data_IF_991051640587
#
_entry.id   IF_991051640587
#
_cell.length_a   1.000
_cell.length_b   1.000
_cell.length_c   1.000
_cell.angle_alpha   90.00
_cell.angle_beta   90.00
_cell.angle_gamma   90.00
#
_symmetry.space_group_name_H-M   'P 1'
#
loop_
_entity.id
_entity.type
_entity.pdbx_description
1 polymer ?
#
# COMPACT_ATOMS: atom_id res chain seq x y z
N UNK A 1 -69.86 -0.32 17.04
CA UNK A 1 -68.49 -0.01 17.49
C UNK A 1 -67.58 -1.32 17.82
N UNK A 2 -66.65 -1.70 16.83
CA UNK A 2 -65.89 -3.11 17.03
C UNK A 2 -64.61 -2.73 17.87
N UNK A 3 -64.50 -3.59 19.18
CA UNK A 3 -63.05 -3.16 19.72
C UNK A 3 -61.99 -3.76 19.18
N UNK A 4 -60.90 -3.26 18.68
CA UNK A 4 -59.75 -4.00 18.08
C UNK A 4 -58.87 -4.42 18.86
N UNK A 5 -58.66 -5.66 18.77
CA UNK A 5 -57.48 -6.46 19.66
C UNK A 5 -56.52 -5.42 19.15
N UNK A 6 -56.20 -5.57 21.14
CA UNK A 6 -54.48 -4.79 21.13
C UNK A 6 -53.36 -5.91 20.68
N UNK A 7 -52.86 -5.35 19.26
CA UNK A 7 -51.46 -6.09 19.37
C UNK A 7 -50.65 -6.30 20.07
N UNK A 8 -49.79 -7.46 20.23
CA UNK A 8 -48.46 -7.69 21.11
C UNK A 8 -47.95 -5.93 21.19
N UNK A 9 -47.03 -5.83 22.02
CA UNK A 9 -46.35 -4.72 22.27
C UNK A 9 -45.02 -4.93 21.68
N UNK A 10 -44.60 -5.74 21.84
CA UNK A 10 -43.53 -6.21 21.10
C UNK A 10 -43.22 -6.49 19.42
N UNK A 11 -42.29 -5.38 19.26
CA UNK A 11 -42.26 -5.18 17.35
C UNK A 11 -41.34 -6.61 16.93
N UNK A 12 -41.89 -6.51 15.83
CA UNK A 12 -40.24 -7.63 15.21
C UNK A 12 -39.44 -7.92 15.36
N UNK A 13 -38.64 -6.85 15.78
CA UNK A 13 -37.31 -6.56 16.31
C UNK A 13 -36.97 -7.54 17.54
N UNK A 14 -37.97 -7.32 18.41
CA UNK A 14 -37.64 -8.16 20.07
C UNK A 14 -38.10 -9.65 19.92
N UNK A 15 -38.84 -9.94 18.74
CA UNK A 15 -39.10 -11.38 18.41
C UNK A 15 -37.59 -11.59 18.29
N UNK A 16 -37.16 -11.15 17.00
CA UNK A 16 -35.83 -11.18 16.24
C UNK A 16 -34.71 -11.62 17.35
N UNK A 17 -34.22 -10.60 18.53
CA UNK A 17 -33.35 -10.72 19.85
C UNK A 17 -33.75 -11.83 20.74
N UNK A 18 -35.06 -12.28 20.31
CA UNK A 18 -35.16 -13.70 21.55
C UNK A 18 -35.48 -14.75 21.15
N UNK A 19 -35.27 -15.42 19.60
CA UNK A 19 -35.01 -16.45 18.99
C UNK A 19 -33.23 -16.93 18.79
N UNK A 20 -33.10 -18.00 19.49
CA UNK A 20 -31.56 -18.36 19.84
C UNK A 20 -30.86 -18.74 18.08
N UNK A 21 -30.32 -17.88 17.37
CA UNK A 21 -29.43 -18.37 16.17
C UNK A 21 -28.10 -18.72 16.35
N UNK A 22 -28.00 -19.53 17.53
CA UNK A 22 -26.58 -20.04 18.43
C UNK A 22 -26.55 -21.11 17.67
N UNK A 23 -27.90 -21.94 17.30
CA UNK A 23 -27.61 -23.22 16.66
C UNK A 23 -27.43 -23.73 15.40
N UNK A 24 -27.61 -22.35 14.69
CA UNK A 24 -27.62 -22.83 12.96
C UNK A 24 -26.30 -21.90 12.97
N UNK A 25 -25.74 -20.67 13.59
CA UNK A 25 -24.27 -20.40 13.61
C UNK A 25 -23.51 -21.36 13.75
N UNK A 26 -23.60 -22.36 14.45
CA UNK A 26 -22.91 -23.86 14.95
C UNK A 26 -22.59 -24.23 13.59
N UNK A 27 -23.87 -24.52 13.19
CA UNK A 27 -23.86 -25.70 11.79
C UNK A 27 -22.90 -25.23 11.18
N UNK A 28 -23.13 -23.71 10.97
CA UNK A 28 -22.53 -23.16 9.52
C UNK A 28 -21.11 -23.10 9.93
N UNK A 29 -20.55 -22.75 11.26
CA UNK A 29 -19.20 -22.68 11.74
C UNK A 29 -18.63 -24.30 11.19
N UNK A 30 -19.47 -25.19 11.91
CA UNK A 30 -19.23 -26.86 11.33
C UNK A 30 -18.89 -27.39 10.53
N UNK A 31 -20.06 -26.15 9.40
CA UNK A 31 -19.82 -27.05 7.84
C UNK A 31 -18.51 -26.31 6.98
N UNK A 32 -18.27 -25.07 7.38
CA UNK A 32 -17.01 -24.83 6.60
C UNK A 32 -16.08 -25.10 7.20
N UNK A 33 -16.03 -25.78 8.74
CA UNK A 33 -14.37 -26.28 9.40
C UNK A 33 -14.67 -27.52 8.63
N UNK A 34 -15.88 -28.86 8.42
CA UNK A 34 -15.44 -30.02 8.10
C UNK A 34 -15.02 -29.63 6.42
N UNK A 35 -15.69 -28.85 5.54
CA UNK A 35 -15.15 -28.41 4.21
C UNK A 35 -13.61 -28.10 4.06
N UNK A 36 -13.31 -27.43 4.96
CA UNK A 36 -11.36 -26.99 5.16
C UNK A 36 -10.85 -28.22 5.51
N UNK A 37 -11.38 -29.11 6.23
CA UNK A 37 -10.39 -30.02 7.02
C UNK A 37 -10.75 -31.82 5.91
N UNK A 38 -11.23 -31.35 4.78
CA UNK A 38 -11.65 -32.52 3.83
C UNK A 38 -12.95 -33.34 4.16
N UNK A 39 -13.89 -32.88 4.74
CA UNK A 39 -14.84 -33.79 5.13
C UNK A 39 -15.46 -33.99 6.81
N UNK A 40 -16.95 -34.45 6.76
CA UNK A 40 -17.09 -34.64 8.21
C UNK A 40 -16.65 -36.27 8.43
N UNK A 41 -16.02 -36.17 9.56
CA UNK A 41 -15.21 -37.18 10.42
C UNK A 41 -16.27 -38.72 10.42
N UNK A 42 -17.13 -38.18 10.55
CA UNK A 42 -18.38 -38.83 11.02
C UNK A 42 -18.72 -39.97 9.61
N UNK A 43 -18.27 -39.43 8.25
CA UNK A 43 -18.99 -39.99 7.10
C UNK A 43 -17.83 -41.20 6.46
N UNK A 44 -16.56 -41.25 7.04
CA UNK A 44 -15.33 -41.31 6.45
C UNK A 44 -15.34 -43.19 7.18
N UNK A 45 -15.14 -43.96 6.43
CA UNK A 45 -15.04 -45.54 7.20
C UNK A 45 -13.73 -45.37 8.04
N UNK A 46 -13.72 -46.19 8.81
CA UNK A 46 -12.83 -45.94 9.93
C UNK A 46 -11.22 -46.70 9.62
N UNK A 47 -11.17 -47.33 9.05
CA UNK A 47 -10.19 -48.01 8.26
C UNK A 47 -9.65 -46.93 7.84
N UNK A 48 -9.90 -45.86 6.76
CA UNK A 48 -8.98 -45.20 6.60
C UNK A 48 -8.78 -44.17 7.42
N UNK A 49 -9.47 -43.53 8.45
CA UNK A 49 -8.56 -43.21 9.72
C UNK A 49 -7.36 -42.92 9.85
N UNK A 50 -6.52 -44.33 10.13
CA UNK A 50 -5.53 -44.75 10.39
C UNK A 50 -4.42 -45.03 9.28
N UNK A 51 -3.63 -44.74 8.74
CA UNK A 51 -2.59 -44.94 8.41
C UNK A 51 -1.45 -45.76 9.01
N UNK A 52 -0.84 -46.41 9.21
CA UNK A 52 0.59 -47.46 9.61
C UNK A 52 1.69 -47.05 8.59
N UNK A 53 2.01 -46.04 8.76
CA UNK A 53 3.05 -45.15 7.87
C UNK A 53 4.56 -46.75 8.04
N UNK A 54 4.93 -47.76 7.65
CA UNK A 54 5.93 -48.60 7.86
C UNK A 54 6.81 -48.24 6.84
N UNK A 55 7.06 -46.94 6.24
CA UNK A 55 8.66 -46.68 5.63
C UNK A 55 9.34 -46.14 6.37
N UNK A 56 10.75 -46.38 6.46
CA UNK A 56 11.61 -45.93 7.24
C UNK A 56 11.93 -44.42 6.67
N UNK A 57 11.79 -43.69 7.32
CA UNK A 57 11.62 -42.51 6.86
C UNK A 57 13.78 -41.77 7.08
N UNK A 58 14.38 -42.06 6.38
CA UNK A 58 15.80 -42.05 6.34
C UNK A 58 16.20 -40.56 6.79
N UNK A 59 15.57 -39.46 6.33
CA UNK A 59 15.31 -37.94 7.26
C UNK A 59 15.53 -37.80 8.52
N UNK A 60 14.28 -38.77 9.30
CA UNK A 60 14.27 -37.92 10.92
C UNK A 60 15.69 -38.85 11.66
N UNK A 61 15.90 -40.38 10.94
CA UNK A 61 17.10 -40.58 11.95
C UNK A 61 18.63 -39.98 11.62
N UNK A 62 19.11 -39.13 10.31
CA UNK A 62 19.40 -37.89 10.51
C UNK A 62 19.45 -37.21 10.61
N UNK A 63 18.48 -36.86 11.20
CA UNK A 63 18.28 -35.49 12.47
C UNK A 63 18.44 -35.70 13.57
N UNK A 64 18.21 -36.82 14.29
CA UNK A 64 18.16 -37.07 15.23
C UNK A 64 19.89 -37.91 15.82
N UNK A 65 20.43 -38.25 14.71
CA UNK A 65 21.88 -38.72 14.62
C UNK A 65 22.73 -38.14 14.51
N UNK A 66 22.69 -36.92 13.49
CA UNK A 66 23.35 -35.46 13.63
C UNK A 66 22.93 -34.36 14.90
N UNK A 67 22.12 -34.92 15.87
CA UNK A 67 21.82 -33.92 17.65
C UNK A 67 22.61 -34.81 18.46
N UNK A 68 23.08 -36.20 18.26
CA UNK A 68 24.01 -36.82 18.80
C UNK A 68 25.63 -36.49 18.75
N UNK A 69 25.80 -36.99 17.39
CA UNK A 69 27.32 -36.03 16.77
C UNK A 69 27.57 -34.82 17.64
N UNK A 70 26.45 -34.00 17.84
CA UNK A 70 26.73 -32.57 18.45
C UNK A 70 27.29 -33.11 19.84
N UNK A 71 27.17 -33.66 20.36
CA UNK A 71 27.03 -33.51 22.13
C UNK A 71 28.79 -34.34 22.23
N UNK A 72 29.07 -34.94 21.50
CA UNK A 72 30.00 -35.30 21.45
C UNK A 72 31.61 -35.02 20.79
N UNK A 73 31.76 -34.00 21.42
CA UNK A 73 33.16 -33.30 20.50
C UNK A 73 34.16 -33.54 21.73
N UNK A 74 35.06 -34.45 20.72
CA UNK A 74 36.54 -34.47 21.81
C UNK A 74 37.34 -33.42 21.90
N UNK A 75 37.33 -32.81 23.54
CA UNK A 75 38.48 -31.90 24.23
C UNK A 75 39.87 -31.78 23.48
N UNK A 76 40.29 -31.44 22.24
CA UNK A 76 41.53 -31.27 21.98
C UNK A 76 42.01 -30.31 22.29
N UNK A 77 43.47 -30.37 22.35
CA UNK A 77 44.44 -29.67 22.88
C UNK A 77 44.76 -28.15 21.96
N UNK A 78 44.58 -26.94 22.69
CA UNK A 78 46.01 -25.88 22.52
C UNK A 78 46.50 -25.76 20.69
N UNK A 79 45.64 -25.35 20.30
CA UNK A 79 45.82 -24.71 18.58
C UNK A 79 45.43 -23.82 18.42
N UNK A 80 46.32 -22.36 18.36
CA UNK A 80 46.17 -21.38 17.85
C UNK A 80 45.41 -21.10 16.65
N UNK A 81 43.99 -21.05 16.70
CA UNK A 81 43.40 -20.70 15.67
C UNK A 81 43.63 -19.46 15.07
N UNK A 82 44.19 -19.39 13.38
CA UNK A 82 44.12 -18.46 12.84
C UNK A 82 42.12 -18.00 12.66
N UNK A 83 42.47 -16.91 13.35
CA UNK A 83 41.53 -15.74 13.03
C UNK A 83 40.96 -15.73 11.22
N UNK A 84 42.50 -15.50 10.70
CA UNK A 84 41.97 -14.85 9.27
C UNK A 84 42.02 -15.35 8.01
N UNK A 85 42.39 -17.04 8.24
CA UNK A 85 42.70 -17.44 6.96
C UNK A 85 41.05 -18.03 6.41
N UNK A 86 40.55 -17.35 5.76
CA UNK A 86 39.32 -17.32 4.66
C UNK A 86 39.98 -18.35 3.34
N UNK A 87 39.67 -19.41 3.95
CA UNK A 87 39.18 -20.12 2.59
C UNK A 87 38.90 -21.84 2.53
N UNK A 88 37.24 -22.00 2.36
CA UNK A 88 36.89 -23.77 2.34
C UNK A 88 36.44 -24.20 3.62
N UNK A 89 35.54 -24.26 3.40
CA UNK A 89 34.45 -24.99 4.02
C UNK A 89 34.69 -25.88 5.21
N UNK A 90 34.75 -24.68 6.40
CA UNK A 90 34.11 -25.15 7.96
C UNK A 90 32.44 -25.10 8.04
N UNK A 91 32.08 -26.43 8.15
CA UNK A 91 30.56 -27.01 8.08
C UNK A 91 29.59 -26.18 9.26
N UNK A 92 30.51 -26.09 10.33
CA UNK A 92 29.81 -24.98 11.03
C UNK A 92 29.08 -23.70 10.82
N UNK A 93 27.94 -24.00 11.05
CA UNK A 93 26.30 -23.76 10.77
C UNK A 93 26.49 -22.17 11.76
N UNK A 94 27.08 -21.57 12.08
CA UNK A 94 27.38 -20.43 12.29
C UNK A 94 26.37 -19.17 11.81
N UNK A 95 25.08 -19.20 12.43
CA UNK A 95 23.86 -18.50 11.71
C UNK A 95 24.15 -17.10 11.11
N UNK A 96 24.53 -16.94 9.91
CA UNK A 96 24.67 -15.40 9.67
C UNK A 96 23.33 -15.03 9.33
N UNK A 97 23.82 -13.64 10.19
CA UNK A 97 23.03 -12.87 10.48
C UNK A 97 22.55 -12.32 9.64
N UNK A 98 20.94 -11.97 8.70
CA UNK A 98 20.25 -11.37 8.01
C UNK A 98 21.17 -9.77 7.99
N UNK A 99 21.65 -9.37 7.32
CA UNK A 99 21.74 -7.25 7.40
C UNK A 99 20.57 -7.19 7.15
N UNK A 100 20.31 -5.79 8.24
CA UNK A 100 19.24 -5.17 8.43
C UNK A 100 18.51 -4.23 7.27
N UNK A 101 19.54 -3.53 6.50
CA UNK A 101 19.75 -2.92 5.25
C UNK A 101 20.14 -3.48 3.95
N UNK A 102 19.67 -3.32 3.04
CA UNK A 102 20.13 -3.47 1.53
C UNK A 102 21.30 -2.97 0.95
N UNK A 103 21.43 -1.71 1.67
CA UNK A 103 22.63 -0.79 2.09
C UNK A 103 23.96 -1.11 2.04
N UNK A 104 24.66 -0.78 1.91
CA UNK A 104 25.92 -1.23 2.42
C UNK A 104 26.54 -0.21 3.59
N UNK A 105 27.17 -0.90 4.23
CA UNK A 105 27.38 0.32 6.08
C UNK A 105 28.61 1.29 5.71
N UNK A 106 29.22 1.45 4.74
CA UNK A 106 29.68 2.30 4.20
C UNK A 106 29.79 2.54 2.55
N UNK A 107 29.72 3.64 2.17
CA UNK A 107 29.51 3.89 0.72
C UNK A 107 30.58 4.36 0.31
N UNK A 108 30.86 3.78 -0.84
CA UNK A 108 32.96 4.44 -1.34
C UNK A 108 32.26 5.87 -2.21
N UNK A 109 32.65 6.85 -1.94
CA UNK A 109 32.59 7.81 -2.60
C UNK A 109 33.46 7.94 -4.02
N UNK A 110 32.97 8.88 -4.89
CA UNK A 110 33.39 8.39 -6.85
C UNK A 110 34.42 9.31 -6.35
N UNK A 111 36.26 8.65 -7.35
CA UNK A 111 37.28 8.96 -7.11
C UNK A 111 37.37 10.19 -7.39
N UNK A 112 36.43 11.17 -8.17
CA UNK A 112 36.63 12.68 -8.22
C UNK A 112 36.55 13.64 -6.86
N UNK A 113 36.33 12.93 -5.60
CA UNK A 113 36.06 13.33 -4.00
C UNK A 113 37.88 13.51 -3.21
N UNK A 114 38.32 12.51 -4.08
CA UNK A 114 39.54 12.61 -3.68
C UNK A 114 40.31 13.58 -2.92
N UNK A 115 41.39 13.16 -2.63
CA UNK A 115 42.65 14.89 -2.60
C UNK A 115 43.43 15.63 -3.56
N UNK A 116 43.76 14.19 -4.86
CA UNK A 116 44.35 14.36 -5.95
C UNK A 116 43.77 13.49 -6.96
N UNK A 117 42.24 13.87 -7.55
CA UNK A 117 41.92 13.00 -8.54
C UNK A 117 42.10 13.72 -9.73
N UNK A 118 42.42 12.91 -10.49
CA UNK A 118 42.24 12.83 -12.47
C UNK A 118 41.03 14.10 -12.18
N UNK A 119 41.78 14.62 -13.63
CA UNK A 119 41.10 15.83 -14.40
C UNK A 119 39.11 15.26 -14.94
N UNK A 120 39.46 14.41 -15.53
CA UNK A 120 37.85 14.04 -15.72
C UNK A 120 36.90 13.61 -14.07
N UNK A 121 37.56 12.22 -14.05
CA UNK A 121 36.84 12.20 -12.66
C UNK A 121 36.09 13.20 -11.73
N UNK A 122 37.43 14.44 -11.49
CA UNK A 122 36.61 15.45 -11.08
C UNK A 122 35.79 16.25 -11.31
N UNK A 123 36.18 16.61 -12.48
CA UNK A 123 34.72 16.83 -13.61
C UNK A 123 33.66 16.29 -13.39
N UNK A 124 32.99 15.07 -13.08
CA UNK A 124 32.20 14.47 -12.97
C UNK A 124 31.59 14.69 -12.08
N UNK A 125 32.44 14.51 -10.90
CA UNK A 125 31.71 14.68 -9.27
C UNK A 125 31.37 16.14 -9.07
N UNK A 126 32.51 17.16 -9.61
CA UNK A 126 31.92 18.70 -9.85
C UNK A 126 30.57 18.66 -10.58
N UNK A 127 30.39 17.74 -11.75
CA UNK A 127 28.98 18.06 -12.38
C UNK A 127 27.67 17.89 -11.42
N UNK A 128 28.02 16.58 -10.64
CA UNK A 128 26.78 15.82 -10.17
C UNK A 128 26.54 17.10 -9.01
N UNK A 129 27.76 17.82 -7.91
CA UNK A 129 27.34 18.63 -7.45
C UNK A 129 26.85 20.10 -7.77
N UNK A 130 27.11 20.08 -8.53
CA UNK A 130 26.63 21.43 -9.48
C UNK A 130 25.14 20.98 -9.69
N UNK A 131 25.12 20.20 -10.09
CA UNK A 131 23.28 19.57 -10.86
C UNK A 131 22.31 19.45 -9.55
N UNK A 132 23.01 18.81 -8.61
CA UNK A 132 22.04 19.14 -7.19
C UNK A 132 21.82 20.46 -6.54
N UNK A 133 22.86 21.47 -6.78
CA UNK A 133 22.64 22.90 -6.21
C UNK A 133 21.74 23.36 -6.91
N UNK A 134 22.09 22.89 -8.29
CA UNK A 134 20.95 23.58 -9.48
C UNK A 134 19.53 23.21 -9.40
N UNK A 135 19.22 21.82 -9.31
CA UNK A 135 17.82 21.77 -9.07
C UNK A 135 17.03 22.11 -7.18
N UNK A 136 18.01 22.33 -6.34
CA UNK A 136 17.66 23.56 -5.38
C UNK A 136 16.97 24.60 -5.92
N UNK A 137 17.76 25.27 -6.62
CA UNK A 137 17.90 26.94 -7.25
C UNK A 137 16.56 27.03 -8.21
N UNK A 138 16.24 25.35 -9.18
CA UNK A 138 15.23 25.41 -9.82
C UNK A 138 13.81 25.45 -8.71
N UNK A 139 14.25 24.29 -7.79
CA UNK A 139 13.05 24.16 -7.07
C UNK A 139 12.33 25.16 -6.29
N UNK A 140 12.95 26.20 -6.16
CA UNK A 140 12.85 27.58 -5.85
C UNK A 140 12.55 28.47 -6.81
N UNK A 141 12.57 28.40 -7.81
CA UNK A 141 12.31 29.59 -8.49
C UNK A 141 10.99 29.23 -9.38
N UNK A 142 11.42 27.89 -9.86
CA UNK A 142 9.95 27.35 -10.32
C UNK A 142 8.75 26.75 -9.44
N UNK A 143 9.27 26.96 -8.17
CA UNK A 143 8.33 25.95 -6.80
C UNK A 143 6.91 27.20 -7.12
N UNK A 144 5.32 26.34 -6.68
CA UNK A 144 4.33 26.96 -6.10
C UNK A 144 5.25 27.89 -4.87
N UNK A 145 4.72 29.39 -5.29
CA UNK A 145 4.90 30.43 -4.46
C UNK A 145 3.94 29.82 -3.25
N UNK A 146 4.37 29.92 -2.03
CA UNK A 146 3.65 29.95 -0.82
C UNK A 146 2.12 31.02 -0.83
N UNK A 147 1.01 30.29 -0.45
CA UNK A 147 -0.02 31.47 -0.56
C UNK A 147 -0.02 32.10 0.65
N UNK A 148 0.10 33.61 0.19
CA UNK A 148 0.06 34.45 1.10
C UNK A 148 -0.62 34.12 2.76
N UNK A 149 -0.58 33.88 3.95
CA UNK A 149 -0.87 33.83 5.13
C UNK A 149 -2.31 35.03 5.22
N UNK A 150 -1.90 36.33 4.59
CA UNK A 150 -3.08 37.43 4.74
C UNK A 150 -3.00 37.96 3.23
N UNK A 151 -4.33 37.82 2.73
CA UNK A 151 -4.42 38.51 1.57
C UNK A 151 -4.89 40.26 1.74
N UNK A 152 -4.43 40.72 1.44
CA UNK A 152 -4.66 42.52 1.97
C UNK A 152 -6.13 42.82 1.00
N UNK A 153 -6.91 42.46 1.34
CA UNK A 153 -8.02 42.21 1.15
C UNK A 153 -9.31 41.39 1.51
N UNK A 154 -9.34 40.42 2.04
CA UNK A 154 -9.58 39.18 2.70
C UNK A 154 -10.54 38.85 4.08
N UNK A 155 -10.11 40.50 4.59
CA UNK A 155 -11.14 40.85 5.53
C UNK A 155 -12.31 41.41 5.19
N UNK A 156 -12.78 41.42 4.19
CA UNK A 156 -14.34 41.50 3.60
C UNK A 156 -14.87 40.03 3.87
N UNK A 157 -15.21 40.02 4.64
CA UNK A 157 -16.57 39.13 4.82
C UNK A 157 -16.86 38.36 3.34
N UNK A 158 -16.62 37.24 3.25
CA UNK A 158 -16.98 36.19 2.13
C UNK A 158 -18.41 36.34 2.86
N UNK A 159 -19.57 37.15 1.94
CA UNK A 159 -20.55 37.49 1.87
C UNK A 159 -21.48 35.62 2.54
N UNK A 160 -22.43 35.38 2.88
CA UNK A 160 -22.99 33.40 3.56
C UNK A 160 -23.62 33.09 2.10
N UNK A 161 -23.61 34.53 1.01
CA UNK A 161 -24.28 33.85 0.12
C UNK A 161 -23.37 33.28 -1.01
N UNK A 162 -22.09 33.82 -1.15
CA UNK A 162 -21.00 33.22 -1.54
C UNK A 162 -20.57 31.67 -1.15
N UNK A 163 -20.85 31.92 0.39
CA UNK A 163 -20.92 29.48 0.71
C UNK A 163 -21.80 28.85 0.00
N UNK A 164 -22.74 29.35 -0.15
CA UNK A 164 -23.95 28.52 -0.85
C UNK A 164 -23.91 28.02 -2.43
N UNK A 165 -22.73 28.83 -3.02
CA UNK A 165 -22.50 28.46 -4.43
C UNK A 165 -21.68 27.53 -4.64
N UNK A 166 -20.65 26.97 -3.12
CA UNK A 166 -19.74 26.34 -3.40
C UNK A 166 -20.32 24.93 -3.24
N UNK A 167 -21.34 24.65 -2.17
CA UNK A 167 -21.86 23.75 -1.76
C UNK A 167 -23.18 23.11 -2.62
N UNK A 168 -23.70 23.78 -3.73
CA UNK A 168 -24.33 22.78 -4.12
C UNK A 168 -23.72 21.86 -5.41
N UNK A 169 -22.28 22.04 -5.54
CA UNK A 169 -21.68 21.21 -7.07
C UNK A 169 -21.21 19.79 -6.00
N UNK A 170 -21.40 19.53 -5.13
CA UNK A 170 -20.64 18.17 -4.05
C UNK A 170 -22.30 17.67 -4.35
N UNK A 171 -23.24 18.01 -4.15
CA UNK A 171 -24.31 16.67 -4.20
C UNK A 171 -24.79 15.96 -5.15
N UNK A 172 -23.73 14.90 -5.27
CA UNK A 172 -24.14 13.98 -5.64
C UNK A 172 -25.67 13.53 -5.47
N UNK A 173 -26.38 13.69 -6.39
CA UNK A 173 -27.76 13.29 -6.74
C UNK A 173 -27.79 12.35 -7.65
N UNK A 174 -27.49 11.08 -7.40
CA UNK A 174 -28.12 9.68 -7.83
C UNK A 174 -29.16 9.20 -8.04
N UNK A 175 -29.93 9.39 -9.71
CA UNK A 175 -31.21 9.16 -9.53
C UNK A 175 -32.71 9.85 -9.15
N UNK A 176 -32.83 10.45 -10.19
CA UNK A 176 -34.06 10.04 -10.55
C UNK A 176 -34.61 10.68 -12.16
N UNK A 177 -34.28 9.75 -13.24
CA UNK A 177 -34.65 9.62 -14.66
C UNK A 177 -36.49 9.67 -14.78
N UNK A 178 -36.93 11.20 -14.67
CA UNK A 178 -37.80 11.51 -14.97
C UNK A 178 -38.58 11.30 -16.64
N UNK A 179 -38.63 10.40 -16.79
CA UNK A 179 -39.23 10.49 -19.07
C UNK A 179 -40.63 9.99 -18.23
N UNK A 180 -41.15 11.35 -18.00
CA UNK A 180 -42.75 11.53 -18.39
C UNK A 180 -43.01 11.90 -19.62
N UNK A 181 -43.22 10.35 -20.84
CA UNK A 181 -43.74 11.17 -21.90
C UNK A 181 -45.25 10.97 -21.70
N UNK A 182 -45.28 12.65 -21.77
CA UNK A 182 -46.94 13.01 -22.20
C UNK A 182 -47.34 12.28 -23.09
N UNK A 183 -48.35 11.20 -23.56
CA UNK A 183 -49.22 11.18 -24.37
C UNK A 183 -50.44 10.69 -24.31
N UNK A 184 -51.71 11.16 -24.21
CA UNK A 184 -53.07 10.85 -24.73
C UNK A 184 -53.56 10.58 -22.92
N UNK A 185 -54.68 11.53 -22.73
CA UNK A 185 -55.79 11.63 -22.91
C UNK A 185 -56.71 10.30 -22.02
N UNK A 186 -57.40 10.58 -20.99
CA UNK A 186 -59.11 10.51 -20.38
C UNK A 186 -59.09 9.15 -19.44
N UNK A 187 -59.89 9.64 -18.76
CA UNK A 187 -60.90 9.43 -18.04
C UNK A 187 -61.12 7.67 -17.75
N UNK A 188 -60.69 7.45 -16.62
CA UNK A 188 -60.89 5.99 -15.66
C UNK A 188 -62.73 6.40 -15.46
N UNK A 189 -63.28 5.70 -16.59
CA UNK A 189 -64.50 4.64 -16.65
C UNK A 189 -63.93 3.62 -16.18
N UNK A 190 -65.23 2.59 -15.46
CA UNK A 190 -64.63 1.38 -15.27
C UNK A 190 -65.92 1.15 -16.61
N UNK A 191 -65.32 0.26 -16.96
CA UNK A 191 -66.49 -0.42 -18.20
C UNK A 191 -66.04 -1.63 -17.66
N UNK A 192 -67.69 -2.55 -17.96
CA UNK A 192 -68.13 -3.25 -17.61
C UNK A 192 -67.65 -4.71 -18.29
N UNK A 193 -66.83 -5.32 -18.12
CA UNK A 193 -65.95 -6.48 -18.64
C UNK A 193 -66.91 -7.75 -19.21
N UNK A 194 -67.44 -7.25 -20.63
CA UNK A 194 -67.60 -8.34 -21.51
C UNK A 194 -67.81 -10.13 -20.64
N UNK A 195 -68.57 -10.63 -20.68
CA UNK A 195 -67.81 -12.27 -20.32
C UNK A 195 -67.33 -12.89 -21.16
N UNK A 196 -66.04 -13.16 -20.98
CA UNK A 196 -65.68 -13.69 -22.38
C UNK A 196 -65.82 -15.45 -22.15
N UNK A 197 -66.17 -15.90 -23.89
CA UNK A 197 -66.60 -17.23 -24.28
C UNK A 197 -65.48 -18.04 -23.58
N UNK A 198 -65.95 -19.30 -23.43
CA UNK A 198 -65.12 -20.40 -23.17
C UNK A 198 -64.12 -20.84 -24.31
N UNK A 199 -64.01 -20.71 -25.82
CA UNK A 199 -64.13 -20.60 -26.66
C UNK A 199 -62.32 -19.59 -26.75
N UNK A 200 -62.71 -18.18 -26.44
CA UNK A 200 -61.90 -17.05 -26.30
C UNK A 200 -60.61 -17.56 -25.18
N UNK A 201 -60.90 -18.41 -24.33
CA UNK A 201 -60.35 -18.50 -23.44
C UNK A 201 -59.04 -20.19 -23.08
N UNK A 202 -59.60 -20.68 -23.86
CA UNK A 202 -58.83 -21.56 -24.66
C UNK A 202 -57.91 -21.20 -25.53
N UNK A 203 -58.09 -19.88 -27.07
CA UNK A 203 -57.70 -19.34 -27.47
C UNK A 203 -56.36 -18.87 -27.00
N UNK A 204 -56.50 -18.01 -25.69
CA UNK A 204 -55.49 -17.42 -25.16
C UNK A 204 -54.86 -18.59 -24.59
N UNK A 205 -55.01 -19.44 -24.07
CA UNK A 205 -54.31 -20.56 -23.47
C UNK A 205 -53.61 -20.99 -24.75
N UNK A 206 -53.99 -21.71 -25.41
CA UNK A 206 -53.05 -21.97 -26.34
C UNK A 206 -52.07 -21.05 -27.14
N UNK A 207 -52.45 -19.25 -27.51
CA UNK A 207 -51.23 -18.47 -27.56
C UNK A 207 -50.60 -18.21 -26.48
N UNK A 208 -50.68 -18.49 -24.97
CA UNK A 208 -50.03 -17.98 -23.86
C UNK A 208 -48.97 -19.33 -23.43
N UNK A 209 -49.40 -20.53 -23.87
CA UNK A 209 -48.39 -21.81 -24.36
C UNK A 209 -47.28 -21.78 -25.35
N UNK A 210 -47.48 -21.22 -26.43
CA UNK A 210 -46.87 -20.76 -27.99
C UNK A 210 -45.90 -19.73 -27.08
N UNK A 211 -46.59 -18.66 -26.74
CA UNK A 211 -45.82 -17.71 -25.99
C UNK A 211 -44.56 -18.30 -25.23
N UNK A 212 -44.81 -18.94 -24.38
CA UNK A 212 -43.85 -19.78 -23.28
C UNK A 212 -42.82 -20.23 -23.58
N UNK A 213 -43.19 -20.95 -24.71
CA UNK A 213 -42.32 -22.02 -25.50
C UNK A 213 -41.20 -21.76 -26.43
N UNK A 214 -41.53 -20.75 -26.90
CA UNK A 214 -41.08 -19.17 -28.21
C UNK A 214 -39.92 -18.70 -26.84
N UNK A 215 -40.49 -18.16 -25.50
CA UNK A 215 -39.51 -17.78 -24.43
C UNK A 215 -38.69 -18.73 -24.03
N UNK A 216 -38.90 -20.12 -24.13
CA UNK A 216 -38.44 -21.26 -23.35
C UNK A 216 -37.27 -21.45 -24.47
N UNK A 217 -37.56 -21.41 -25.41
CA UNK A 217 -36.57 -21.69 -26.76
C UNK A 217 -35.75 -20.60 -26.51
N UNK A 218 -36.08 -19.28 -26.75
CA UNK A 218 -34.93 -18.20 -26.91
C UNK A 218 -34.13 -17.56 -25.45
N UNK A 219 -34.50 -18.60 -24.39
CA UNK A 219 -33.15 -18.77 -23.21
C UNK A 219 -32.75 -19.54 -23.53
N UNK A 220 -32.80 -21.10 -23.91
CA UNK A 220 -31.91 -21.64 -24.18
C UNK A 220 -31.06 -21.48 -25.44
N UNK A 221 -31.59 -20.58 -26.27
CA UNK A 221 -30.73 -19.80 -27.39
C UNK A 221 -29.90 -18.91 -26.18
N UNK A 222 -30.29 -18.27 -25.84
CA UNK A 222 -29.05 -17.16 -25.03
C UNK A 222 -28.40 -18.08 -23.90
N UNK A 223 -28.64 -19.24 -23.56
CA UNK A 223 -27.76 -20.13 -22.61
C UNK A 223 -26.43 -20.46 -23.41
N UNK A 224 -26.79 -21.30 -24.44
CA UNK A 224 -25.74 -21.52 -25.28
C UNK A 224 -24.96 -20.40 -26.22
N UNK A 225 -25.97 -18.96 -26.28
CA UNK A 225 -24.15 -18.17 -26.69
C UNK A 225 -23.69 -17.77 -26.02
N UNK A 226 -23.70 -17.71 -24.50
CA UNK A 226 -22.97 -17.46 -23.22
C UNK A 226 -21.81 -18.86 -23.06
N UNK A 227 -22.19 -19.60 -22.80
CA UNK A 227 -21.55 -21.30 -23.78
C UNK A 227 -20.46 -20.50 -24.32
N UNK A 228 -20.69 -20.43 -25.92
CA UNK A 228 -20.34 -20.25 -26.55
C UNK A 228 -19.09 -18.91 -26.60
N UNK A 229 -19.39 -18.15 -25.72
CA UNK A 229 -18.54 -16.74 -25.16
C UNK A 229 -17.38 -17.20 -24.16
N UNK A 230 -17.78 -18.45 -23.26
CA UNK A 230 -16.65 -19.00 -22.20
C UNK A 230 -15.26 -18.88 -22.63
N UNK A 231 -14.64 -19.79 -23.96
CA UNK A 231 -13.66 -19.35 -24.36
C UNK A 231 -12.74 -17.87 -24.32
N UNK A 232 -13.24 -17.11 -24.96
CA UNK A 232 -13.27 -15.48 -25.29
C UNK A 232 -13.07 -15.09 -23.69
N UNK A 233 -13.97 -15.21 -22.85
CA UNK A 233 -14.07 -14.89 -21.18
C UNK A 233 -12.71 -15.52 -20.67
N UNK A 234 -11.93 -16.68 -20.77
CA UNK A 234 -11.17 -17.46 -20.38
C UNK A 234 -10.05 -16.17 -21.04
N UNK A 235 -9.57 -16.52 -22.09
CA UNK A 235 -8.74 -15.55 -22.71
C UNK A 235 -8.62 -14.19 -22.34
N UNK A 236 -10.03 -13.49 -22.09
CA UNK A 236 -9.69 -11.97 -21.32
C UNK A 236 -9.06 -12.38 -19.84
N UNK A 237 -9.81 -13.16 -18.76
CA UNK A 237 -9.24 -13.28 -17.82
C UNK A 237 -7.85 -13.26 -17.92
N UNK A 238 -7.28 -14.56 -18.58
CA UNK A 238 -5.73 -14.76 -18.78
C UNK A 238 -4.94 -13.63 -18.70
N UNK A 239 -5.05 -12.80 -20.04
CA UNK A 239 -5.12 -11.42 -20.05
C UNK A 239 -4.70 -10.83 -19.10
N UNK A 240 -6.31 -10.50 -18.62
CA UNK A 240 -6.22 -9.59 -17.25
C UNK A 240 -5.23 -9.67 -16.28
N UNK A 241 -5.19 -10.98 -15.70
CA UNK A 241 -4.48 -11.46 -15.07
C UNK A 241 -2.84 -11.57 -15.30
N UNK A 242 -2.26 -11.67 -16.16
CA UNK A 242 -1.27 -11.46 -16.90
C UNK A 242 -0.53 -9.89 -16.76
N UNK A 243 -1.18 -9.01 -16.55
CA UNK A 243 -1.05 -7.66 -16.99
C UNK A 243 -1.39 -7.27 -15.53
N UNK A 244 -1.92 -7.44 -14.46
CA UNK A 244 -2.20 -7.47 -13.19
C UNK A 244 -1.09 -8.13 -12.44
N UNK A 245 -0.16 -9.40 -13.10
CA UNK A 245 0.97 -9.91 -12.51
C UNK A 245 2.21 -8.49 -13.02
N UNK A 246 2.17 -8.24 -14.32
CA UNK A 246 3.17 -7.68 -14.81
C UNK A 246 3.08 -5.57 -13.95
N UNK A 247 2.05 -5.60 -14.09
CA UNK A 247 1.55 -4.16 -12.70
C UNK A 247 2.52 -4.77 -11.05
N UNK A 248 2.27 -5.97 -10.81
CA UNK A 248 2.62 -6.18 -9.53
C UNK A 248 4.44 -6.38 -9.12
N UNK A 249 4.84 -7.09 -10.25
CA UNK A 249 6.33 -6.92 -10.79
C UNK A 249 6.69 -5.31 -10.85
N UNK A 250 6.24 -4.58 -11.79
CA UNK A 250 6.77 -3.41 -11.51
C UNK A 250 7.05 -2.66 -10.39
N UNK A 251 5.80 -3.16 -9.60
CA UNK A 251 5.46 -2.49 -8.21
C UNK A 251 6.39 -2.81 -7.79
N UNK A 252 6.97 -4.06 -7.54
CA UNK A 252 8.48 -4.84 -6.22
C UNK A 252 9.38 -4.42 -7.27
N UNK A 253 9.69 -4.38 -8.11
CA UNK A 253 10.77 -3.74 -8.61
C UNK A 253 11.36 -2.29 -8.25
N UNK A 254 10.00 -1.07 -8.73
CA UNK A 254 10.33 0.11 -8.14
C UNK A 254 11.03 -0.42 -6.92
N UNK A 255 10.10 -0.51 -5.65
CA UNK A 255 10.16 -1.19 -4.69
C UNK A 255 11.61 -1.26 -4.20
N UNK A 256 12.13 -2.04 -5.07
CA UNK A 256 13.44 -3.06 -4.54
C UNK A 256 14.35 -1.93 -5.04
N UNK A 257 13.99 -1.21 -6.19
CA UNK A 257 15.32 -0.11 -6.60
C UNK A 257 15.13 0.88 -5.93
N UNK A 258 13.91 1.55 -5.16
CA UNK A 258 13.86 2.71 -4.13
C UNK A 258 14.61 2.06 -3.04
N UNK A 259 14.88 0.88 -2.92
CA UNK A 259 15.06 0.36 -1.06
C UNK A 259 16.79 0.18 -1.03
N UNK A 260 17.39 0.18 -2.11
CA UNK A 260 18.73 -0.01 -3.11
C UNK A 260 19.25 1.78 -2.77
N UNK A 261 18.51 2.81 -2.61
CA UNK A 261 18.82 4.17 -2.91
C UNK A 261 18.25 4.90 -1.85
N UNK A 262 17.09 4.70 -1.05
CA UNK A 262 16.62 5.32 0.20
C UNK A 262 16.34 4.25 1.19
N UNK A 263 16.25 4.93 2.17
CA UNK A 263 15.63 4.34 3.55
C UNK A 263 13.93 4.16 3.39
N UNK A 264 13.21 3.50 4.03
CA UNK A 264 11.49 3.39 4.48
C UNK A 264 11.10 4.64 5.20
N UNK A 265 10.62 5.23 5.19
CA UNK A 265 9.72 6.43 6.03
C UNK A 265 9.43 6.06 6.93
N UNK A 266 10.46 6.25 8.11
CA UNK A 266 10.52 5.75 9.42
C UNK A 266 10.04 6.82 10.03
N UNK A 267 9.56 8.53 9.99
CA UNK A 267 9.12 9.09 10.85
C UNK A 267 8.67 10.18 9.87
N UNK A 268 8.64 11.67 10.71
CA UNK A 268 8.14 12.53 9.79
C UNK A 268 8.79 13.06 8.86
N UNK A 269 10.34 13.19 8.77
CA UNK A 269 10.83 13.90 8.01
C UNK A 269 11.58 12.61 7.29
N UNK A 270 11.52 13.05 6.00
CA UNK A 270 12.31 12.44 4.64
C UNK A 270 13.73 12.58 4.78
N UNK A 271 14.44 11.11 4.15
CA UNK A 271 15.98 11.28 4.35
C UNK A 271 16.27 12.34 3.32
N UNK A 272 17.63 13.11 3.38
CA UNK A 272 18.07 14.18 2.52
C UNK A 272 19.22 13.35 2.68
N UNK A 273 19.79 13.25 1.42
CA UNK A 273 21.42 12.83 1.45
C UNK A 273 22.03 13.79 1.48
N UNK A 274 23.31 13.34 1.94
CA UNK A 274 24.45 14.80 2.63
C UNK A 274 24.74 15.28 0.75
N UNK A 275 25.33 16.53 0.81
CA UNK A 275 26.25 16.71 -0.59
C UNK A 275 27.18 16.53 -0.53
N UNK A 276 27.59 16.19 -1.95
CA UNK A 276 28.70 15.32 -2.43
C UNK A 276 30.34 16.10 -1.89
N UNK A 277 30.88 15.78 -1.27
CA UNK A 277 31.98 16.05 -0.75
C UNK A 277 33.49 16.32 -2.09
N UNK A 278 33.14 17.71 -2.75
CA UNK A 278 34.22 17.85 -4.11
C UNK A 278 34.81 18.80 -3.59
N UNK A 279 36.60 18.87 -3.66
CA UNK A 279 36.90 20.36 -3.51
C UNK A 279 36.93 20.73 -4.96
N UNK A 280 36.96 22.56 -5.05
CA UNK A 280 37.01 23.33 -6.08
C UNK A 280 38.18 23.12 -6.31
N UNK A 281 37.89 23.84 -8.01
CA UNK A 281 39.51 23.92 -9.24
C UNK A 281 40.48 24.59 -8.53
N UNK A 282 40.17 25.26 -7.36
CA UNK A 282 40.93 26.81 -6.83
C UNK A 282 41.71 25.70 -5.88
N UNK A 283 40.94 25.00 -4.60
CA UNK A 283 41.19 24.14 -4.03
C UNK A 283 41.90 23.32 -3.95
N UNK A 284 42.02 22.28 -5.17
CA UNK A 284 43.20 21.19 -5.30
C UNK A 284 44.75 22.33 -5.82
N UNK A 285 45.26 21.72 -4.77
CA UNK A 285 46.41 22.61 -4.57
C UNK A 285 47.99 21.54 -5.20
N UNK A 286 47.61 20.20 -4.37
CA UNK A 286 48.60 19.52 -4.57
C UNK A 286 48.84 18.52 -3.20
N UNK A 287 49.04 19.34 -2.55
CA UNK A 287 49.83 19.56 -1.47
C UNK A 287 48.57 19.68 -0.03
N UNK A 288 48.96 18.17 0.70
CA UNK A 288 47.79 18.11 1.93
C UNK A 288 48.22 19.00 2.94
N UNK A 289 49.58 19.81 3.47
CA UNK A 289 49.04 20.97 4.53
C UNK A 289 48.62 22.02 4.22
N UNK A 290 47.96 22.05 2.46
CA UNK A 290 47.46 22.74 2.26
C UNK A 290 45.46 22.80 2.22
N UNK A 291 45.58 21.76 2.39
CA UNK A 291 43.83 21.00 2.28
C UNK A 291 43.11 21.69 3.13
N UNK A 292 42.03 22.23 3.16
CA UNK A 292 41.28 22.63 4.07
C UNK A 292 40.70 21.35 4.55
N UNK A 293 40.02 21.54 6.20
CA UNK A 293 39.57 20.47 6.94
C UNK A 293 38.08 19.98 6.77
N UNK A 294 37.87 18.97 5.79
CA UNK A 294 36.64 18.41 5.38
C UNK A 294 35.62 17.42 6.38
N UNK A 295 34.26 17.38 5.67
CA UNK A 295 33.38 17.23 7.10
C UNK A 295 33.96 15.97 7.89
N UNK A 296 33.18 15.71 9.03
CA UNK A 296 33.48 15.12 10.22
C UNK A 296 32.89 14.20 9.75
N UNK A 297 33.86 12.88 9.72
CA UNK A 297 33.46 11.46 10.00
C UNK A 297 32.11 11.02 10.77
N UNK A 298 31.68 11.41 11.82
CA UNK A 298 30.92 11.37 12.42
C UNK A 298 29.81 11.33 11.61
N UNK A 299 29.35 12.52 10.85
CA UNK A 299 28.31 12.98 10.34
C UNK A 299 28.21 12.40 8.81
N UNK A 300 29.03 11.82 8.43
CA UNK A 300 28.99 11.09 7.53
C UNK A 300 28.59 9.69 7.65
N UNK A 301 28.72 8.67 9.06
CA UNK A 301 28.45 7.67 9.58
C UNK A 301 26.80 7.59 10.02
N UNK A 302 26.42 8.69 10.74
CA UNK A 302 25.48 9.21 10.76
C UNK A 302 24.68 9.23 9.79
N UNK A 303 24.57 9.83 8.62
CA UNK A 303 24.02 10.09 7.19
C UNK A 303 24.13 8.86 6.80
N UNK A 304 25.13 7.81 6.64
CA UNK A 304 24.92 6.50 6.42
C UNK A 304 23.78 5.64 7.81
N UNK A 305 23.80 5.61 8.71
CA UNK A 305 22.41 5.19 9.25
C UNK A 305 21.43 5.65 8.82
N UNK A 306 21.19 6.76 8.92
CA UNK A 306 20.01 7.00 8.31
C UNK A 306 19.80 7.03 6.44
N UNK A 307 20.69 6.78 6.12
CA UNK A 307 20.61 5.90 4.71
C UNK A 307 20.00 5.04 4.99
N UNK A 308 20.82 3.89 5.61
CA UNK A 308 19.98 2.68 6.15
C UNK A 308 18.65 2.20 6.80
N UNK A 309 18.34 3.22 7.22
CA UNK A 309 16.99 3.19 7.61
C UNK A 309 17.21 2.40 9.26
N UNK A 310 18.41 2.67 10.39
CA UNK A 310 18.56 2.50 11.15
C UNK A 310 18.82 3.41 12.38
N UNK A 311 18.80 4.93 11.66
CA UNK A 311 18.01 5.93 12.81
C UNK A 311 17.23 6.70 11.37
N UNK A 312 16.42 7.14 12.24
CA UNK A 312 15.05 7.97 11.76
C UNK A 312 15.57 9.26 11.52
N UNK A 313 15.50 10.12 10.32
CA UNK A 313 15.50 11.72 10.22
C UNK A 313 15.04 12.06 11.11
N UNK A 314 15.93 13.33 11.89
CA UNK A 314 15.54 14.20 12.78
C UNK A 314 16.16 15.98 12.01
N UNK A 315 14.95 16.72 12.18
CA UNK A 315 15.24 18.04 11.85
C UNK A 315 15.93 18.63 13.12
N UNK A 316 16.82 19.32 12.82
CA UNK A 316 18.31 20.45 13.90
C UNK A 316 17.13 21.30 14.17
N UNK A 317 16.98 20.73 15.69
CA UNK A 317 16.28 22.03 16.33
C UNK A 317 17.04 22.72 16.95
N UNK A 318 16.71 24.18 16.13
CA UNK A 318 17.96 25.10 16.76
C UNK A 318 17.33 25.28 18.47
N UNK A 319 17.93 26.08 19.38
CA UNK A 319 17.30 25.78 20.51
C UNK A 319 16.83 27.34 20.89
N UNK A 320 15.38 27.28 20.88
CA UNK A 320 14.98 28.55 20.75
C UNK A 320 14.88 29.13 22.47
N UNK A 321 16.33 29.75 22.33
CA UNK A 321 15.95 30.66 24.16
C UNK A 321 15.12 30.97 24.05
N UNK A 322 13.71 30.95 24.83
CA UNK A 322 12.61 31.96 24.80
C UNK A 322 13.42 33.20 25.60
N UNK A 323 13.66 34.41 24.70
CA UNK A 323 13.73 35.78 25.13
C UNK A 323 13.13 36.19 25.89
N UNK A 324 13.66 36.23 27.07
CA UNK A 324 13.02 37.34 28.49
C UNK A 324 13.30 38.89 27.98
N UNK A 325 11.89 39.13 27.50
CA UNK A 325 11.87 40.66 26.70
C UNK A 325 12.39 41.69 27.73
N UNK A 326 13.17 41.98 27.12
CA UNK A 326 13.72 43.58 27.37
C UNK A 326 15.03 43.98 26.01
N UNK A 327 15.07 44.99 25.84
CA UNK A 327 16.62 45.08 24.50
C UNK A 327 15.89 44.76 23.01
N UNK A 328 14.67 44.64 22.75
CA UNK A 328 14.55 44.46 20.54
C UNK A 328 14.15 45.78 20.37
N UNK A 329 13.55 46.77 21.29
CA UNK A 329 13.70 48.10 20.91
C UNK A 329 14.98 48.83 20.35
N UNK A 330 16.07 48.80 20.36
CA UNK A 330 17.24 49.61 20.81
C UNK A 330 17.86 49.32 19.16
N UNK A 331 17.50 48.15 18.39
CA UNK A 331 18.16 47.61 17.17
C UNK A 331 17.98 47.91 15.87
N UNK A 332 16.59 48.33 16.17
CA UNK A 332 14.98 48.29 15.30
C UNK A 332 15.27 50.05 14.44
N UNK A 333 15.68 50.82 16.04
CA UNK A 333 15.55 52.44 15.54
C UNK A 333 17.10 52.94 15.38
N UNK A 334 17.95 51.97 15.27
CA UNK A 334 19.39 52.16 14.57
C UNK A 334 19.85 51.90 13.54
N UNK A 335 18.90 51.28 12.50
CA UNK A 335 18.86 50.52 11.46
C UNK A 335 18.86 51.66 10.12
N UNK A 336 17.29 52.65 11.19
CA UNK A 336 16.86 53.29 9.96
C UNK A 336 17.55 54.99 9.92
N UNK A 337 18.65 55.22 10.83
CA UNK A 337 19.77 56.30 11.13
C UNK A 337 20.88 56.27 9.85
N UNK A 338 21.51 55.11 9.17
CA UNK A 338 22.13 55.10 8.24
C UNK A 338 21.94 55.03 6.83
N UNK A 339 20.45 55.58 6.77
CA UNK A 339 20.21 55.19 4.67
C UNK A 339 20.13 57.15 4.38
N UNK A 340 20.99 57.57 4.33
CA UNK A 340 21.20 58.77 3.41
C UNK A 340 22.28 59.31 2.79
#
# INVERSE_FOLDING_TARGET
MGKKAKSSRKGKKAWRANISTEDIDDFIEKSTKDALSGGSLSHVPTESLFFVDKSKDLSVKRKIEKHREKNDCPVQDSGMVDLWENEGECDNKLRKASKPSVIPAVEVEPPGCSFNPSFEAHQDSLAQAVAEEMQKVYQSELGPQPVPLTVPGEQQVIDEEDLYFLEADNGDDGEENLTENEDAAQGKRSTNTKRVTKVELNRRARLKEQQKKEAEAKKKEELSKEIDSLPDIIKEIAKEDEEKHKRHIRRIVAKQERLKTCPPRLGKHKFKPAPPQVLLSEEITGSLRKLKGCCTLLRDRYKSLEKRGLVAPTAKRLRHLPYCGAYSSMLSLLRNRYSN
#
